data_IF_384336139159
#
_entry.id   IF_384336139159
#
_cell.length_a   1.000
_cell.length_b   1.000
_cell.length_c   1.000
_cell.angle_alpha   90.00
_cell.angle_beta   90.00
_cell.angle_gamma   90.00
#
_symmetry.space_group_name_H-M   'P 1'
#
loop_
_entity.id
_entity.type
_entity.pdbx_description
1 polymer ?
#
# COMPACT_ATOMS: atom_id res chain seq x y z
N UNK A 1 -14.24 -10.28 -3.11
CA UNK A 1 -13.14 -10.24 -2.92
C UNK A 1 -11.86 -10.00 -2.28
N UNK A 2 -11.04 -10.84 -1.41
CA UNK A 2 -10.54 -10.46 -0.71
C UNK A 2 -9.30 -9.42 -1.49
N UNK A 3 -8.73 -8.50 -1.56
CA UNK A 3 -7.66 -7.34 -1.33
C UNK A 3 -6.43 -7.60 -0.97
N UNK A 4 -5.77 -8.25 -1.12
CA UNK A 4 -4.47 -8.21 -0.30
C UNK A 4 -3.99 -6.60 -0.51
N UNK A 5 -2.62 -6.70 0.05
CA UNK A 5 -2.44 -5.23 0.45
C UNK A 5 -1.07 -5.11 -0.68
N UNK A 6 -1.48 -3.90 -1.17
CA UNK A 6 -0.82 -3.55 -2.43
C UNK A 6 1.04 -3.26 -1.85
N UNK A 7 1.63 -3.59 -2.23
CA UNK A 7 3.44 -3.03 -2.34
C UNK A 7 3.66 -1.77 -3.03
N UNK A 8 4.58 -1.09 -2.32
CA UNK A 8 5.23 0.32 -2.31
C UNK A 8 5.83 -0.04 -3.92
N UNK A 9 6.18 -0.73 -4.29
CA UNK A 9 7.17 -1.02 -5.63
C UNK A 9 5.96 -1.45 -7.04
N UNK A 10 4.60 -1.90 -6.77
CA UNK A 10 3.55 -1.81 -7.27
C UNK A 10 3.28 -0.58 -7.70
N UNK A 11 3.20 0.09 -6.14
CA UNK A 11 2.54 1.58 -6.62
C UNK A 11 3.50 2.55 -7.44
N UNK A 12 5.03 2.50 -7.38
CA UNK A 12 5.81 3.25 -8.10
C UNK A 12 5.71 2.59 -9.63
N UNK A 13 5.55 1.14 -10.00
CA UNK A 13 5.28 0.55 -11.05
C UNK A 13 3.73 1.40 -12.09
N UNK A 14 2.88 1.44 -10.85
CA UNK A 14 1.83 1.74 -11.36
C UNK A 14 1.89 3.61 -12.02
N UNK A 15 2.27 4.24 -10.90
CA UNK A 15 2.63 5.63 -11.40
C UNK A 15 3.72 5.72 -12.59
N UNK A 16 4.55 4.90 -12.80
CA UNK A 16 5.73 5.29 -14.01
C UNK A 16 4.63 5.12 -15.13
N UNK A 17 3.95 3.34 -15.52
CA UNK A 17 3.22 2.97 -16.04
C UNK A 17 2.33 4.55 -16.94
N UNK A 18 1.94 5.12 -15.81
CA UNK A 18 0.89 5.83 -15.81
C UNK A 18 1.36 7.35 -16.33
N UNK A 19 2.37 7.74 -16.01
CA UNK A 19 3.20 8.72 -16.99
C UNK A 19 3.44 8.63 -18.17
N UNK A 20 4.16 7.09 -18.59
CA UNK A 20 4.57 6.56 -20.20
C UNK A 20 3.27 6.16 -20.56
N UNK A 21 2.43 6.18 -20.03
CA UNK A 21 1.15 5.80 -21.10
C UNK A 21 1.17 4.46 -21.61
N UNK A 22 1.59 3.55 -20.61
CA UNK A 22 2.41 2.06 -21.01
C UNK A 22 1.38 1.22 -19.95
N UNK A 23 0.60 0.03 -20.74
CA UNK A 23 -0.10 -0.81 -19.98
C UNK A 23 0.80 -1.34 -18.66
N UNK A 24 0.08 -1.21 -17.47
CA UNK A 24 1.30 -2.06 -16.23
C UNK A 24 0.99 -3.39 -16.35
N UNK A 25 2.35 -3.99 -16.65
CA UNK A 25 2.81 -5.45 -16.38
C UNK A 25 2.62 -5.53 -14.90
N UNK A 26 1.75 -5.73 -14.16
CA UNK A 26 2.21 -5.99 -12.53
C UNK A 26 2.41 -7.52 -12.45
N UNK A 27 3.98 -8.24 -12.42
CA UNK A 27 4.64 -9.29 -12.16
C UNK A 27 5.46 -9.12 -10.47
N UNK A 28 4.61 -9.13 -9.66
CA UNK A 28 5.46 -9.42 -8.18
C UNK A 28 6.41 -10.85 -7.94
N UNK A 29 5.99 -11.90 -9.00
CA UNK A 29 6.79 -13.04 -8.68
C UNK A 29 8.04 -13.01 -9.37
N UNK A 30 8.24 -12.16 -10.05
CA UNK A 30 9.57 -11.49 -10.80
C UNK A 30 10.23 -10.85 -10.22
N UNK A 31 10.19 -10.08 -8.79
CA UNK A 31 11.19 -9.42 -8.09
C UNK A 31 11.25 -10.36 -6.82
N UNK A 32 12.47 -11.26 -7.28
CA UNK A 32 13.18 -12.29 -6.17
C UNK A 32 13.79 -11.51 -4.79
N UNK A 33 13.75 -10.13 -4.50
CA UNK A 33 14.09 -9.78 -3.18
C UNK A 33 12.87 -9.30 -2.62
N UNK A 34 11.31 -9.71 -2.99
CA UNK A 34 10.18 -8.55 -2.64
C UNK A 34 9.45 -9.46 -1.84
N UNK A 35 9.71 -9.55 -0.65
CA UNK A 35 9.23 -10.29 0.80
C UNK A 35 7.82 -10.36 1.06
N UNK A 36 7.20 -11.38 0.66
CA UNK A 36 6.22 -12.05 0.54
C UNK A 36 5.44 -11.26 1.73
N UNK A 37 4.49 -10.20 1.83
CA UNK A 37 4.38 -9.23 2.93
C UNK A 37 2.83 -9.48 3.50
N UNK A 38 3.03 -10.47 4.08
CA UNK A 38 1.45 -11.14 4.67
C UNK A 38 1.23 -9.49 5.80
N UNK A 39 0.33 -9.06 5.32
CA UNK A 39 -0.04 -7.43 5.85
C UNK A 39 -1.38 -7.88 6.57
N UNK A 40 -1.91 -7.46 7.40
CA UNK A 40 -3.28 -7.30 8.01
C UNK A 40 -3.55 -5.64 7.95
N UNK A 41 -5.07 -6.11 7.57
CA UNK A 41 -5.80 -4.97 7.54
C UNK A 41 -6.13 -4.14 8.39
N UNK A 42 -5.71 -2.89 8.43
CA UNK A 42 -5.84 -1.89 9.35
C UNK A 42 -6.88 -1.36 9.36
N UNK A 43 -8.23 -1.29 9.85
CA UNK A 43 -9.30 -0.49 9.94
C UNK A 43 -8.98 1.21 10.30
N UNK A 44 -9.47 1.59 8.89
CA UNK A 44 -9.64 2.77 8.83
C UNK A 44 -9.69 4.03 10.50
N UNK A 45 -10.85 3.55 11.73
CA UNK A 45 -11.04 3.83 12.83
C UNK A 45 -9.77 3.42 13.56
N UNK A 46 -9.23 2.60 13.70
CA UNK A 46 -7.89 2.12 14.30
C UNK A 46 -6.90 3.47 13.97
N UNK A 47 -6.99 4.22 13.18
CA UNK A 47 -6.00 5.09 12.98
C UNK A 47 -6.51 6.46 13.17
N UNK A 48 -7.99 6.69 13.28
CA UNK A 48 -8.94 8.43 13.54
C UNK A 48 -8.68 8.27 15.13
N UNK A 49 -8.28 7.20 16.04
CA UNK A 49 -8.11 7.25 17.68
C UNK A 49 -6.68 8.23 17.79
N UNK A 50 -5.71 8.16 16.91
CA UNK A 50 -4.37 8.81 17.13
C UNK A 50 -4.37 10.10 16.71
N UNK A 51 -5.67 10.36 15.49
CA UNK A 51 -5.76 11.67 15.65
C UNK A 51 -6.79 12.32 16.76
N UNK A 52 -7.29 11.80 17.54
CA UNK A 52 -7.77 12.17 18.92
C UNK A 52 -6.64 12.57 20.12
N UNK A 53 -6.09 11.47 20.26
CA UNK A 53 -4.95 11.78 21.28
C UNK A 53 -4.14 13.15 21.28
N UNK A 54 -4.12 14.22 20.12
CA UNK A 54 -3.89 15.09 20.14
C UNK A 54 -4.52 16.43 20.61
N UNK A 55 -5.61 16.25 21.27
CA UNK A 55 -6.90 16.94 21.42
C UNK A 55 -6.52 16.86 23.62
N UNK A 56 -5.88 16.50 24.13
CA UNK A 56 -5.86 16.08 25.50
C UNK A 56 -4.35 16.21 26.22
N UNK A 57 -3.98 17.39 25.77
CA UNK A 57 -2.59 18.23 26.26
C UNK A 57 -2.79 19.70 26.38
N UNK A 58 -3.62 19.68 27.31
CA UNK A 58 -4.26 21.41 27.25
C UNK A 58 -4.42 21.29 28.88
#
# INVERSE_FOLDING_TARGET
IDLGAIGFDAVKHLVLCRIERVPPRLDLDVYPFLPRTTVEKTFARAYLSLLSDRQEAA
#
